data_IF_654115051616
#
_entry.id   IF_654115051616
#
_cell.length_a   1.000
_cell.length_b   1.000
_cell.length_c   1.000
_cell.angle_alpha   90.00
_cell.angle_beta   90.00
_cell.angle_gamma   90.00
#
_symmetry.space_group_name_H-M   'P 1'
#
loop_
_entity.id
_entity.type
_entity.pdbx_description
1 polymer ?
#
# COMPACT_ATOMS: atom_id res chain seq x y z
N UNK A 1 -5.47 -30.96 3.62
CA UNK A 1 -4.86 -29.73 2.74
C UNK A 1 -4.96 -28.37 3.60
N UNK A 2 -4.19 -27.41 4.17
CA UNK A 2 -4.22 -25.97 4.33
C UNK A 2 -4.68 -25.20 3.26
N UNK A 3 -5.41 -24.65 2.79
CA UNK A 3 -5.42 -23.17 2.02
C UNK A 3 -4.69 -22.29 2.49
N UNK A 4 -3.87 -22.13 1.76
CA UNK A 4 -2.86 -20.70 1.65
C UNK A 4 -3.69 -19.40 1.08
N UNK A 5 -3.67 -18.16 1.71
CA UNK A 5 -3.63 -16.92 0.73
C UNK A 5 -2.60 -16.07 0.69
N UNK A 6 -2.31 -14.74 -0.15
CA UNK A 6 -1.44 -13.88 -0.30
C UNK A 6 -2.00 -13.07 -0.19
N UNK A 7 -1.41 -12.49 1.07
CA UNK A 7 -2.41 -11.00 0.77
C UNK A 7 -1.12 -9.35 0.75
N UNK A 8 -1.52 -8.68 -0.29
CA UNK A 8 -1.13 -7.55 -0.51
C UNK A 8 -1.29 -5.80 -0.16
N UNK A 9 -0.46 -5.51 0.44
CA UNK A 9 -1.03 -4.39 1.25
C UNK A 9 -0.56 -3.04 0.58
N UNK A 10 -1.06 -2.12 -0.09
CA UNK A 10 -0.57 -0.79 -0.59
C UNK A 10 -0.72 0.09 0.30
N UNK A 11 -0.36 0.55 0.63
CA UNK A 11 0.45 1.97 1.43
C UNK A 11 0.62 2.97 1.20
N UNK A 12 0.32 4.34 0.62
CA UNK A 12 0.31 5.20 0.11
C UNK A 12 -0.25 6.51 1.29
N UNK A 13 0.69 7.49 0.88
CA UNK A 13 0.70 8.75 1.90
C UNK A 13 -0.71 9.40 0.59
N UNK A 14 -1.72 10.04 1.67
CA UNK A 14 -2.64 10.65 1.36
C UNK A 14 -2.57 11.88 0.59
N UNK A 15 -3.12 12.09 -0.38
CA UNK A 15 -3.02 13.48 -1.44
C UNK A 15 -2.27 14.59 -1.07
N UNK A 16 -3.17 15.37 0.49
CA UNK A 16 -3.33 16.06 1.53
C UNK A 16 -1.75 16.19 2.19
N UNK A 17 -1.08 15.06 2.31
CA UNK A 17 -0.05 15.06 3.00
C UNK A 17 1.26 15.29 2.21
N UNK A 18 2.05 16.16 2.85
CA UNK A 18 3.20 16.56 2.33
C UNK A 18 4.37 15.15 2.03
N UNK A 19 4.95 14.99 1.15
CA UNK A 19 5.35 13.87 1.25
C UNK A 19 7.08 13.88 0.50
N UNK A 20 7.99 14.47 1.38
CA UNK A 20 9.34 14.81 0.84
C UNK A 20 9.89 13.83 -0.14
N UNK A 21 9.79 12.34 -0.13
CA UNK A 21 10.37 11.51 -0.72
C UNK A 21 9.84 11.57 -1.85
N UNK A 22 8.16 11.56 -2.64
CA UNK A 22 7.69 11.55 -3.72
C UNK A 22 8.30 13.03 -4.12
N UNK A 23 8.09 14.34 -3.71
CA UNK A 23 8.87 14.96 -4.50
C UNK A 23 10.07 14.96 -4.76
N UNK A 24 11.16 14.91 -3.91
CA UNK A 24 12.62 14.03 -4.41
C UNK A 24 12.56 13.15 -5.85
N UNK A 25 11.54 12.39 -5.92
CA UNK A 25 11.85 11.32 -6.84
C UNK A 25 11.27 12.08 -8.21
N UNK A 26 10.45 13.02 -7.96
CA UNK A 26 9.67 13.88 -8.82
C UNK A 26 10.78 14.78 -9.71
N UNK A 27 11.73 15.27 -8.59
CA UNK A 27 12.62 16.33 -9.27
C UNK A 27 13.32 15.60 -10.07
N UNK A 28 14.00 14.60 -9.32
CA UNK A 28 14.79 13.62 -10.59
C UNK A 28 14.41 13.51 -11.70
N UNK A 29 12.98 12.88 -11.61
CA UNK A 29 12.52 12.51 -12.91
C UNK A 29 12.66 13.65 -13.61
N UNK A 30 12.49 14.84 -13.40
CA UNK A 30 12.26 15.68 -14.28
C UNK A 30 13.65 16.62 -14.86
N UNK A 31 14.50 16.25 -13.48
CA UNK A 31 16.22 16.29 -13.95
C UNK A 31 16.55 15.35 -15.00
N UNK A 32 16.06 14.49 -15.34
CA UNK A 32 16.16 13.50 -16.64
C UNK A 32 15.57 13.94 -18.01
N UNK A 33 14.81 14.72 -17.67
CA UNK A 33 14.06 15.45 -19.36
C UNK A 33 12.85 14.82 -19.11
N UNK A 34 12.09 14.25 -17.80
CA UNK A 34 10.57 13.91 -17.80
C UNK A 34 9.51 14.74 -17.70
N UNK A 35 9.28 16.11 -17.90
CA UNK A 35 8.99 17.13 -17.61
C UNK A 35 7.49 17.17 -17.39
N UNK A 36 7.00 16.30 -17.81
CA UNK A 36 5.28 16.13 -17.92
C UNK A 36 4.96 14.92 -16.81
N UNK A 37 5.54 14.53 -15.88
CA UNK A 37 5.88 13.68 -14.66
C UNK A 37 5.22 14.70 -13.41
N UNK A 38 4.33 14.77 -13.07
CA UNK A 38 3.86 15.27 -11.68
C UNK A 38 3.08 13.80 -10.83
N UNK A 39 2.94 14.64 -9.77
CA UNK A 39 2.08 13.84 -8.27
C UNK A 39 3.23 12.56 -7.91
N UNK A 40 4.02 12.83 -8.32
CA UNK A 40 4.84 11.09 -7.70
C UNK A 40 4.66 11.29 -6.03
N UNK A 41 4.05 9.89 -5.48
CA UNK A 41 4.24 9.61 -4.49
C UNK A 41 5.07 8.34 -4.40
N UNK A 42 5.70 8.50 -2.59
CA UNK A 42 6.50 6.98 -2.22
C UNK A 42 5.59 6.35 -1.21
N UNK A 43 5.04 5.39 -1.78
CA UNK A 43 4.48 4.39 -0.81
C UNK A 43 5.21 2.92 -0.43
N UNK A 44 4.77 2.14 0.25
CA UNK A 44 5.49 0.78 0.77
C UNK A 44 4.37 -0.06 0.18
N UNK A 45 4.86 -1.23 0.01
CA UNK A 45 3.87 -2.63 -0.35
C UNK A 45 4.46 -3.30 0.80
N UNK A 46 3.52 -4.06 2.04
CA UNK A 46 3.82 -5.63 2.31
C UNK A 46 3.07 -6.66 2.11
N UNK A 47 3.60 -7.63 2.44
CA UNK A 47 3.22 -9.06 1.85
C UNK A 47 3.68 -10.33 2.56
N UNK A 48 2.32 -10.83 2.91
CA UNK A 48 2.18 -11.93 4.01
C UNK A 48 1.29 -13.36 3.84
N UNK A 49 1.73 -13.96 4.02
CA UNK A 49 0.39 -15.44 3.77
C UNK A 49 0.14 -15.33 5.24
N UNK A 50 -1.32 -16.24 4.80
CA UNK A 50 -2.69 -16.41 5.79
C UNK A 50 -2.84 -17.63 5.24
N UNK A 51 -3.43 -18.51 6.88
CA UNK A 51 -4.35 -20.10 6.60
C UNK A 51 -5.93 -19.20 6.11
N UNK A 52 -6.00 -19.72 5.19
CA UNK A 52 -7.61 -19.69 4.70
C UNK A 52 -8.00 -19.35 3.51
N UNK A 53 -8.66 -18.77 3.11
CA UNK A 53 -9.29 -18.50 1.73
C UNK A 53 -9.94 -17.15 2.20
N UNK A 54 -10.07 -16.85 0.81
CA UNK A 54 -10.86 -15.16 0.93
C UNK A 54 -11.91 -15.31 1.47
N UNK A 55 -12.46 -14.77 2.63
CA UNK A 55 -13.96 -14.16 3.71
C UNK A 55 -13.65 -13.46 3.87
N UNK A 56 -15.10 -12.99 4.06
CA UNK A 56 -15.41 -11.57 4.96
C UNK A 56 -15.02 -11.54 6.07
N UNK A 57 -14.72 -12.54 6.94
CA UNK A 57 -13.83 -12.79 8.46
C UNK A 57 -12.30 -12.30 8.01
N UNK A 58 -12.04 -12.90 6.99
CA UNK A 58 -10.38 -12.76 6.60
C UNK A 58 -10.36 -11.56 6.04
N UNK A 59 -11.22 -10.68 5.78
CA UNK A 59 -11.52 -9.21 4.79
C UNK A 59 -10.75 -8.54 6.06
N UNK A 60 -12.11 -8.24 6.77
CA UNK A 60 -11.94 -7.51 8.17
C UNK A 60 -10.72 -7.70 9.21
N UNK A 61 -10.35 -8.87 9.02
CA UNK A 61 -9.14 -9.29 10.27
C UNK A 61 -7.70 -8.44 9.67
N UNK A 62 -7.86 -8.27 7.88
CA UNK A 62 -6.67 -8.09 7.50
C UNK A 62 -7.06 -6.06 7.56
N UNK A 63 -8.04 -5.94 7.40
CA UNK A 63 -7.93 -4.24 7.47
C UNK A 63 -8.47 -3.54 8.79
N UNK A 64 -8.30 -4.52 10.16
CA UNK A 64 -8.04 -4.12 11.15
C UNK A 64 -6.28 -3.94 11.69
N UNK A 65 -5.47 -5.17 10.48
CA UNK A 65 -4.12 -4.87 10.30
C UNK A 65 -3.70 -3.71 10.09
N UNK A 66 -4.66 -3.65 8.71
CA UNK A 66 -3.66 -2.47 8.07
C UNK A 66 -4.12 -1.05 8.61
N UNK A 67 -5.22 -0.97 9.33
CA UNK A 67 -5.57 0.19 9.94
C UNK A 67 -4.76 0.64 11.33
N UNK A 68 -4.59 -0.42 11.93
CA UNK A 68 -4.21 -0.52 13.34
C UNK A 68 -2.52 -0.41 13.36
N UNK A 69 -1.61 -1.00 12.55
CA UNK A 69 -0.29 -1.40 12.71
C UNK A 69 0.43 -1.03 11.11
N UNK A 70 -0.25 -1.36 10.32
CA UNK A 70 0.55 -1.60 8.75
C UNK A 70 0.26 0.14 8.18
N UNK A 71 -0.73 0.75 8.42
CA UNK A 71 -0.90 1.77 8.40
C UNK A 71 -0.63 2.56 9.43
N UNK A 72 -0.64 4.31 8.76
CA UNK A 72 -1.06 5.72 9.83
C UNK A 72 -2.21 5.94 9.15
N UNK A 73 -3.53 6.16 9.23
CA UNK A 73 -4.77 6.31 8.90
C UNK A 73 -5.00 7.53 9.26
N UNK A 74 -4.00 8.30 9.97
CA UNK A 74 -4.13 10.43 9.46
C UNK A 74 -3.12 10.50 8.35
N UNK A 75 -2.30 10.08 7.83
CA UNK A 75 -1.43 10.22 6.61
C UNK A 75 -1.67 9.48 5.75
N UNK A 76 -2.02 8.64 5.52
CA UNK A 76 -2.29 7.38 4.69
C UNK A 76 -2.83 6.43 4.13
N UNK A 77 -3.19 6.11 2.81
CA UNK A 77 -4.38 5.48 2.70
C UNK A 77 -3.58 3.57 2.39
N UNK A 78 -4.75 3.33 2.32
CA UNK A 78 -4.25 1.52 2.10
C UNK A 78 -5.38 0.96 1.50
N UNK A 79 -4.51 -0.17 0.63
CA UNK A 79 -5.65 -1.14 -0.14
C UNK A 79 -4.93 -2.32 0.00
N UNK A 80 -6.27 -3.25 -0.28
CA UNK A 80 -5.19 -5.13 0.00
C UNK A 80 -5.75 -5.70 -0.90
N UNK A 81 -5.25 -6.40 -1.26
CA UNK A 81 -5.41 -7.71 -2.55
C UNK A 81 -4.92 -9.52 -2.11
N UNK A 82 -6.04 -10.11 -2.26
CA UNK A 82 -5.87 -11.31 -1.47
C UNK A 82 -5.81 -12.35 -2.81
N UNK A 83 -5.03 -13.02 -3.11
CA UNK A 83 -4.89 -14.11 -4.57
C UNK A 83 -4.66 -15.70 -3.65
N UNK A 84 -5.50 -16.67 -4.30
CA UNK A 84 -5.11 -17.70 -3.56
C UNK A 84 -4.07 -18.43 -3.96
N UNK A 85 -3.20 -19.33 -2.96
CA UNK A 85 -1.98 -20.40 -3.93
C UNK A 85 -2.41 -21.56 -4.08
#
# INVERSE_FOLDING_TARGET
MLFRSKVTVFVSPKTTVLDPQGAAVQQAIKSLGHHSIEGVRVGKTVTFEMEGSDTPEIREEIDRLCDGLLSNPVIEDYRFEISAE
#
